data_IF_675728940713
#
_entry.id   IF_675728940713
#
_cell.length_a   1.000
_cell.length_b   1.000
_cell.length_c   1.000
_cell.angle_alpha   90.00
_cell.angle_beta   90.00
_cell.angle_gamma   90.00
#
_symmetry.space_group_name_H-M   'P 1'
#
loop_
_entity.id
_entity.type
_entity.pdbx_description
1 polymer ?
#
# COMPACT_ATOMS: atom_id res chain seq x y z
N UNK A 1 14.94 -22.07 -15.69
CA UNK A 1 15.29 -20.22 -15.50
C UNK A 1 14.45 -19.77 -14.53
N UNK A 2 15.40 -19.13 -13.60
CA UNK A 2 14.45 -18.50 -12.36
C UNK A 2 13.78 -17.61 -12.68
N UNK A 3 12.22 -18.04 -11.91
CA UNK A 3 11.01 -16.69 -12.49
C UNK A 3 11.66 -15.83 -11.38
N UNK A 4 12.03 -14.97 -12.21
CA UNK A 4 12.04 -13.27 -11.34
C UNK A 4 10.59 -12.86 -11.23
N UNK A 5 10.27 -13.34 -9.66
CA UNK A 5 8.67 -12.14 -9.29
C UNK A 5 8.73 -10.86 -9.96
N UNK A 6 7.34 -10.60 -10.55
CA UNK A 6 6.99 -8.99 -11.19
C UNK A 6 5.89 -8.79 -10.51
N UNK A 7 5.00 -9.51 -9.98
CA UNK A 7 4.09 -9.26 -8.99
C UNK A 7 4.72 -8.97 -7.91
N UNK A 8 3.99 -8.30 -7.16
CA UNK A 8 3.96 -8.06 -5.65
C UNK A 8 2.65 -7.38 -4.91
N UNK A 9 1.90 -8.25 -3.67
CA UNK A 9 1.07 -7.55 -3.48
C UNK A 9 1.55 -7.05 -1.90
N UNK A 10 0.84 -5.88 -2.23
CA UNK A 10 1.37 -4.30 -1.45
C UNK A 10 0.10 -4.24 -0.08
N UNK A 11 0.94 -4.87 1.16
CA UNK A 11 0.46 -4.95 2.62
C UNK A 11 0.80 -3.78 3.22
N UNK A 12 -0.09 -2.78 3.69
CA UNK A 12 0.11 -2.20 4.77
C UNK A 12 0.18 -2.51 5.88
N UNK A 13 1.57 -2.91 6.84
CA UNK A 13 1.66 -3.20 7.80
C UNK A 13 1.36 -2.63 8.80
N UNK A 14 2.02 -1.15 8.58
CA UNK A 14 1.30 0.00 10.01
C UNK A 14 0.99 1.16 8.98
N UNK A 15 -0.19 2.06 10.02
CA UNK A 15 -0.59 3.33 9.54
C UNK A 15 0.61 4.15 9.94
N UNK A 16 0.91 3.93 11.14
CA UNK A 16 1.82 5.27 11.65
C UNK A 16 0.78 6.57 11.80
N UNK A 17 1.65 7.68 12.37
CA UNK A 17 1.18 9.05 12.99
C UNK A 17 0.67 9.78 11.52
N UNK A 18 0.84 9.63 10.65
CA UNK A 18 0.07 10.26 9.60
C UNK A 18 -1.29 9.93 8.89
N UNK A 19 -2.50 9.45 9.78
CA UNK A 19 -3.06 8.01 9.01
C UNK A 19 -4.18 9.28 7.84
N UNK A 20 -4.54 10.39 8.04
CA UNK A 20 -5.16 11.02 6.90
C UNK A 20 -4.56 10.94 5.92
N UNK A 21 -3.19 11.44 5.96
CA UNK A 21 -2.32 11.36 4.34
C UNK A 21 -1.79 9.90 4.10
N UNK A 22 -1.76 8.95 4.61
CA UNK A 22 -1.94 7.69 4.51
C UNK A 22 -3.02 6.90 3.44
N UNK A 23 -4.43 7.63 4.24
CA UNK A 23 -5.34 7.48 3.22
C UNK A 23 -5.50 8.03 2.05
N UNK A 24 -5.35 8.94 1.73
CA UNK A 24 -4.72 9.56 0.90
C UNK A 24 -4.40 8.86 -0.33
N UNK A 25 -3.03 8.63 0.05
CA UNK A 25 -2.03 7.62 -0.80
C UNK A 25 -2.64 6.36 -1.28
N UNK A 26 -3.22 5.38 -0.01
CA UNK A 26 -4.23 4.35 -0.93
C UNK A 26 -4.77 4.52 -1.74
N UNK A 27 -6.02 5.70 -1.72
CA UNK A 27 -7.03 5.90 -2.17
C UNK A 27 -6.27 6.43 -4.30
N UNK A 28 -4.93 6.93 -4.10
CA UNK A 28 -4.42 7.05 -5.33
C UNK A 28 -3.77 6.38 -5.77
N UNK A 29 -3.46 5.15 -4.72
CA UNK A 29 -2.96 3.86 -5.39
C UNK A 29 -3.61 2.85 -5.86
N UNK A 30 -4.87 2.85 -5.43
CA UNK A 30 -5.36 1.71 -5.40
C UNK A 30 -7.02 2.63 -5.99
N UNK A 31 -7.61 3.63 -6.15
CA UNK A 31 -8.32 3.85 -6.87
C UNK A 31 -9.91 3.56 -6.01
N UNK A 32 -9.70 3.50 -5.10
CA UNK A 32 -10.89 3.22 -3.95
C UNK A 32 -11.55 4.19 -3.34
N UNK A 33 -12.96 4.06 -3.35
CA UNK A 33 -13.44 5.77 -2.42
C UNK A 33 -12.41 5.71 -1.06
N UNK A 34 -12.80 7.38 -0.75
CA UNK A 34 -12.53 7.55 1.08
C UNK A 34 -13.07 6.74 1.83
N UNK A 35 -14.14 5.97 1.89
CA UNK A 35 -14.58 4.81 2.84
C UNK A 35 -13.80 2.91 2.87
N UNK A 36 -13.73 3.20 1.74
CA UNK A 36 -12.72 2.04 1.31
C UNK A 36 -11.40 1.97 1.92
N UNK A 37 -10.65 3.13 1.83
CA UNK A 37 -9.70 3.16 1.28
C UNK A 37 -9.57 3.18 3.31
N UNK A 38 -10.08 4.24 3.79
CA UNK A 38 -10.26 4.27 5.61
C UNK A 38 -10.02 2.90 6.47
N UNK A 39 -11.40 2.36 5.51
CA UNK A 39 -11.29 0.81 6.04
C UNK A 39 -10.39 -0.29 6.28
N UNK A 40 -9.41 -0.58 4.84
CA UNK A 40 -8.06 -0.65 4.44
C UNK A 40 -7.33 -0.14 5.60
N UNK A 41 -6.75 1.08 5.94
CA UNK A 41 -6.24 1.87 6.84
C UNK A 41 -6.52 0.91 8.24
N UNK A 42 -7.79 1.69 8.38
CA UNK A 42 -8.11 1.10 10.00
C UNK A 42 -7.81 -0.51 9.78
N UNK A 43 -8.62 -1.61 9.41
CA UNK A 43 -8.13 -2.29 8.99
C UNK A 43 -6.62 -3.23 9.07
N UNK A 44 -5.89 -2.38 9.18
CA UNK A 44 -4.16 -2.51 8.90
C UNK A 44 -3.67 -3.92 10.07
N UNK A 45 -2.74 -4.41 9.80
CA UNK A 45 -2.18 -5.11 8.37
C UNK A 45 -3.24 -5.27 7.29
N UNK A 46 -3.06 -4.62 6.22
CA UNK A 46 -4.21 -5.52 4.83
C UNK A 46 -3.05 -5.40 3.86
N UNK A 47 -3.82 -6.06 3.05
CA UNK A 47 -3.20 -5.72 1.72
C UNK A 47 -3.92 -4.90 0.83
N UNK A 48 -3.28 -3.66 0.78
CA UNK A 48 -4.06 -2.59 -0.31
C UNK A 48 -3.81 -2.89 -1.90
N UNK A 49 -3.48 -3.73 -2.73
CA UNK A 49 -3.22 -4.17 -3.76
C UNK A 49 -2.48 -5.10 -4.10
N UNK A 50 -3.17 -6.12 -5.19
CA UNK A 50 -2.25 -7.33 -5.52
C UNK A 50 -1.71 -7.82 -6.78
N UNK A 51 -0.92 -8.27 -7.00
CA UNK A 51 -0.80 -8.03 -8.45
C UNK A 51 -0.23 -7.26 -8.72
N UNK A 52 0.72 -6.12 -7.96
CA UNK A 52 1.18 -5.09 -8.74
C UNK A 52 2.63 -5.13 -9.10
N UNK A 53 2.88 -4.47 -10.08
CA UNK A 53 4.41 -4.62 -10.84
C UNK A 53 5.28 -4.23 -9.97
N UNK A 54 6.55 -4.31 -9.90
CA UNK A 54 7.36 -3.84 -9.27
C UNK A 54 7.38 -2.19 -9.38
N UNK A 55 7.49 -2.01 -10.17
CA UNK A 55 7.31 0.02 -10.23
C UNK A 55 6.48 0.36 -9.42
N UNK A 56 5.45 -0.32 -9.53
CA UNK A 56 4.08 0.40 -9.17
C UNK A 56 4.05 0.05 -7.52
N UNK A 57 4.63 -1.20 -7.07
CA UNK A 57 4.89 -1.47 -5.39
C UNK A 57 5.59 -0.88 -4.73
N UNK A 58 6.98 -0.46 -5.22
CA UNK A 58 7.85 0.37 -5.10
C UNK A 58 7.31 1.46 -4.76
N UNK A 59 6.77 2.74 -5.74
CA UNK A 59 5.95 3.62 -5.77
C UNK A 59 5.19 3.57 -4.62
N UNK A 60 4.12 2.78 -4.47
CA UNK A 60 2.86 2.42 -3.48
C UNK A 60 3.87 2.69 -2.12
N UNK A 61 4.97 1.99 -1.87
CA UNK A 61 5.68 1.84 -0.42
C UNK A 61 6.50 3.24 -0.05
N UNK A 62 7.03 3.36 -1.36
CA UNK A 62 8.00 4.77 -1.33
C UNK A 62 6.71 5.80 -0.66
N UNK A 63 5.95 5.82 -1.20
CA UNK A 63 4.79 7.06 -0.77
C UNK A 63 4.40 6.71 1.01
N UNK A 64 3.92 5.80 0.33
CA UNK A 64 3.78 5.31 2.43
C UNK A 64 4.48 5.55 3.19
N UNK A 65 5.57 4.89 3.15
CA UNK A 65 6.74 5.41 4.04
C UNK A 65 7.16 6.64 4.12
N UNK A 66 6.83 7.41 3.33
CA UNK A 66 7.28 9.29 3.45
C UNK A 66 6.13 9.73 4.59
N UNK A 67 4.79 8.90 4.56
CA UNK A 67 3.56 9.56 5.45
C UNK A 67 4.05 8.50 6.75
N UNK A 68 5.27 8.04 6.58
CA UNK A 68 5.40 7.41 8.18
C UNK A 68 4.92 5.60 8.37
N UNK A 69 3.89 5.21 7.05
CA UNK A 69 3.26 3.71 7.60
C UNK A 69 4.94 3.07 6.54
N UNK A 70 4.29 2.02 7.15
CA UNK A 70 5.33 0.97 6.88
C UNK A 70 4.60 -0.13 5.81
N UNK A 71 4.88 -0.87 5.15
CA UNK A 71 4.65 -1.56 3.82
C UNK A 71 5.40 -2.66 3.73
N UNK A 72 4.63 -3.93 3.60
CA UNK A 72 5.52 -5.26 3.19
C UNK A 72 5.16 -5.50 1.26
N UNK A 73 6.02 -5.47 0.92
CA UNK A 73 5.78 -6.39 -0.53
C UNK A 73 6.39 -8.09 -0.50
N UNK A 74 5.00 -8.39 -0.65
CA UNK A 74 5.16 -9.66 -0.75
C UNK A 74 5.17 -10.39 -2.40
#
# INVERSE_FOLDING_TARGET
>A
AAEEKTEFDVELTEVGPNKVKVIKVVREATGLGLKEAKDLVDGAPKVLKEAADKATAEDIKAKLEAEGAKVTLK
#
